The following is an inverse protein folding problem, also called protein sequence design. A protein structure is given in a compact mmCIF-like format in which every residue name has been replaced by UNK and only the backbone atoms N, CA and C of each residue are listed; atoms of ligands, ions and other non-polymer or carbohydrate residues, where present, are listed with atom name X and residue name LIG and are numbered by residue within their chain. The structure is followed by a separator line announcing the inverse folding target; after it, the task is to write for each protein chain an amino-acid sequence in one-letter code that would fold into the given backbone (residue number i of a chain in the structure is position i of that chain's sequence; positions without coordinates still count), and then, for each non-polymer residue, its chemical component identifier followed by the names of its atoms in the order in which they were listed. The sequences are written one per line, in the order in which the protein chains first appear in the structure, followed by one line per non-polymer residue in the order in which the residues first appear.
data_IF_038093711173
#
_entry.id   IF_038093711173
#
_cell.length_a   1.000
_cell.length_b   1.000
_cell.length_c   1.000
_cell.angle_alpha   90.00
_cell.angle_beta   90.00
_cell.angle_gamma   90.00
#
_symmetry.space_group_name_H-M   'P 1'
#
loop_
_entity.id
_entity.type
_entity.pdbx_description
1 polymer ?
#
# COMPACT_ATOMS: atom_id res chain seq x y z
N UNK A 1 -18.06 -2.00 18.74
CA UNK A 1 -16.64 -1.19 18.89
C UNK A 1 -17.04 0.14 19.72
N UNK A 2 -16.40 0.12 20.66
CA UNK A 2 -16.34 1.71 21.20
C UNK A 2 -15.30 2.37 20.40
N UNK A 3 -14.87 3.25 19.47
CA UNK A 3 -14.22 4.07 18.86
C UNK A 3 -13.76 5.45 20.06
N UNK A 4 -12.44 5.24 19.76
CA UNK A 4 -11.93 6.98 20.81
C UNK A 4 -12.72 8.06 20.70
N UNK A 5 -13.06 8.94 21.60
CA UNK A 5 -13.85 9.93 21.84
C UNK A 5 -13.47 10.80 20.86
N UNK A 6 -11.64 10.72 20.82
CA UNK A 6 -11.39 12.03 19.63
C UNK A 6 -11.00 11.85 18.87
N UNK A 7 -11.18 10.71 18.20
CA UNK A 7 -11.51 9.79 17.01
C UNK A 7 -12.54 10.11 16.45
N UNK A 8 -13.63 10.03 16.99
CA UNK A 8 -15.10 10.54 16.80
C UNK A 8 -15.24 11.82 16.40
N UNK A 9 -14.60 12.89 17.49
CA UNK A 9 -14.43 14.19 17.52
C UNK A 9 -14.00 14.59 16.08
N UNK A 10 -12.52 14.36 15.72
CA UNK A 10 -11.57 14.51 14.93
C UNK A 10 -12.51 13.88 13.59
N UNK A 11 -12.79 12.94 13.04
CA UNK A 11 -13.40 12.13 12.22
C UNK A 11 -14.49 12.93 11.63
N UNK A 12 -15.64 12.98 12.61
CA UNK A 12 -16.57 13.44 12.20
C UNK A 12 -16.77 15.08 11.72
N UNK A 13 -15.48 15.80 12.25
CA UNK A 13 -15.40 17.47 11.84
C UNK A 13 -14.31 17.41 10.21
N UNK A 14 -13.68 16.42 9.92
CA UNK A 14 -13.15 15.92 8.97
C UNK A 14 -14.26 15.58 7.92
N UNK A 15 -15.44 14.46 7.95
CA UNK A 15 -15.95 14.05 6.93
C UNK A 15 -17.57 14.80 6.97
N UNK A 16 -17.81 15.54 7.85
CA UNK A 16 -18.91 16.10 8.31
C UNK A 16 -19.82 15.08 9.15
N UNK A 17 -21.25 15.41 9.76
CA UNK A 17 -21.89 14.52 10.32
C UNK A 17 -22.46 13.19 9.65
N UNK A 18 -23.38 13.59 8.40
CA UNK A 18 -23.79 12.39 7.16
C UNK A 18 -23.02 11.41 6.86
N UNK A 19 -21.25 11.33 6.66
CA UNK A 19 -20.43 10.72 6.17
C UNK A 19 -19.85 10.31 7.46
N UNK A 20 -19.80 10.83 8.39
CA UNK A 20 -19.34 10.07 9.72
C UNK A 20 -20.28 8.87 10.28
N UNK A 21 -21.31 9.51 10.40
CA UNK A 21 -22.43 8.35 11.03
C UNK A 21 -22.47 6.95 9.50
N UNK A 22 -22.10 7.41 8.51
CA UNK A 22 -22.20 6.13 7.63
C UNK A 22 -20.89 5.70 7.53
N UNK A 23 -19.99 5.95 7.80
CA UNK A 23 -18.57 5.26 8.83
C UNK A 23 -18.76 4.54 9.89
N UNK A 24 -18.96 5.33 10.87
CA UNK A 24 -19.44 4.63 11.88
C UNK A 24 -20.01 3.21 12.23
N UNK A 25 -21.22 2.91 10.92
CA UNK A 25 -21.67 2.13 10.70
C UNK A 25 -21.28 1.14 10.16
N UNK A 26 -20.27 1.51 9.18
CA UNK A 26 -19.46 0.56 8.29
C UNK A 26 -18.31 0.16 8.94
N UNK A 27 -17.76 0.75 9.91
CA UNK A 27 -16.96 0.08 10.60
C UNK A 27 -17.36 -0.92 12.12
N UNK A 28 -18.97 -1.10 12.22
CA UNK A 28 -19.45 -1.95 13.04
C UNK A 28 -19.86 -3.48 12.29
N UNK A 29 -19.46 -3.28 11.02
CA UNK A 29 -20.18 -4.13 10.28
C UNK A 29 -18.84 -5.45 10.26
N UNK A 30 -18.60 -6.83 9.95
CA UNK A 30 -17.73 -7.78 9.14
C UNK A 30 -17.02 -6.77 7.89
N UNK A 31 -15.64 -7.20 8.37
CA UNK A 31 -15.00 -7.33 7.26
C UNK A 31 -14.41 -8.10 5.82
N UNK A 32 -14.75 -6.98 4.81
CA UNK A 32 -14.82 -7.89 3.34
C UNK A 32 -13.78 -8.70 3.17
N UNK A 33 -13.86 -9.69 2.59
CA UNK A 33 -12.44 -10.69 2.49
C UNK A 33 -11.95 -11.05 0.77
N UNK A 34 -11.27 -10.67 0.84
CA UNK A 34 -10.48 -10.67 -0.61
C UNK A 34 -8.91 -11.28 -0.53
N UNK A 35 -9.18 -11.81 -1.79
CA UNK A 35 -7.89 -12.59 -2.13
C UNK A 35 -7.49 -12.28 -3.60
N UNK A 36 -6.22 -11.96 -3.93
CA UNK A 36 -5.84 -12.19 -5.19
C UNK A 36 -4.90 -13.32 -5.96
N UNK A 37 -5.05 -13.56 -7.19
CA UNK A 37 -4.59 -14.86 -7.98
C UNK A 37 -2.66 -14.39 -8.29
N UNK A 38 -2.48 -15.43 -8.56
CA UNK A 38 -1.08 -15.46 -8.81
C UNK A 38 -1.23 -15.95 -10.29
N UNK A 39 -1.34 -15.35 -11.59
CA UNK A 39 -1.53 -15.63 -12.42
C UNK A 39 -0.60 -16.13 -13.18
N UNK A 40 0.84 -16.22 -13.05
CA UNK A 40 1.87 -17.25 -13.35
C UNK A 40 1.77 -19.01 -13.10
N UNK A 41 0.77 -18.91 -11.60
CA UNK A 41 0.90 -20.50 -10.89
C UNK A 41 -0.66 -20.64 -11.03
N UNK A 42 -1.54 -19.82 -11.59
CA UNK A 42 -3.28 -19.71 -11.72
C UNK A 42 -3.77 -19.07 -12.32
N UNK A 43 -4.38 -19.70 -13.40
CA UNK A 43 -5.28 -19.30 -14.15
C UNK A 43 -7.44 -19.23 -13.81
N UNK A 44 -7.67 -17.67 -13.85
CA UNK A 44 -9.28 -18.12 -12.95
C UNK A 44 -10.27 -19.31 -13.92
N UNK A 45 -9.72 -19.38 -15.33
CA UNK A 45 -10.56 -20.61 -15.83
C UNK A 45 -10.37 -21.94 -15.34
N UNK A 46 -8.83 -22.24 -14.44
CA UNK A 46 -8.66 -23.76 -13.87
C UNK A 46 -9.45 -24.24 -12.81
N UNK A 47 -9.97 -25.01 -13.19
CA UNK A 47 -11.09 -25.73 -11.98
C UNK A 47 -10.26 -26.57 -10.84
N UNK A 48 -10.81 -26.02 -9.40
CA UNK A 48 -10.27 -26.42 -8.43
C UNK A 48 -10.77 -25.25 -7.11
N UNK A 49 -10.39 -24.30 -7.12
CA UNK A 49 -10.68 -24.07 -5.64
C UNK A 49 -12.63 -23.86 -5.94
N UNK A 50 -13.06 -25.06 -5.09
CA UNK A 50 -13.97 -25.11 -4.56
C UNK A 50 -14.97 -24.16 -3.83
N UNK A 51 -14.52 -23.29 -3.48
CA UNK A 51 -15.21 -22.01 -2.40
C UNK A 51 -15.15 -20.64 -3.32
N UNK A 52 -14.51 -20.68 -4.81
CA UNK A 52 -14.59 -19.56 -5.40
C UNK A 52 -15.94 -20.38 -6.49
N UNK A 53 -17.50 -19.81 -6.39
CA UNK A 53 -18.53 -19.90 -7.51
C UNK A 53 -18.26 -18.87 -8.33
N UNK A 54 -18.04 -19.11 -9.47
CA UNK A 54 -18.38 -17.96 -10.65
C UNK A 54 -19.73 -17.42 -10.43
N UNK A 55 -20.11 -16.76 -10.66
CA UNK A 55 -19.37 -15.23 -11.35
C UNK A 55 -18.79 -14.54 -9.83
N UNK A 56 -17.26 -14.37 -9.63
CA UNK A 56 -16.62 -13.48 -8.99
C UNK A 56 -17.30 -12.04 -8.94
N UNK A 57 -17.22 -11.40 -7.39
CA UNK A 57 -17.31 -10.23 -7.54
C UNK A 57 -16.00 -9.80 -7.32
N UNK A 58 -15.44 -9.39 -8.33
CA UNK A 58 -14.30 -8.48 -8.62
C UNK A 58 -14.01 -7.42 -8.25
N UNK A 59 -12.61 -7.25 -7.87
CA UNK A 59 -12.49 -5.95 -7.19
C UNK A 59 -11.75 -5.42 -8.04
N UNK A 60 -12.68 -4.04 -8.35
CA UNK A 60 -12.85 -3.34 -9.32
C UNK A 60 -11.49 -2.40 -10.12
N UNK A 61 -10.40 -2.17 -9.38
CA UNK A 61 -9.68 -1.58 -9.75
C UNK A 61 -8.08 -2.93 -9.12
N UNK A 62 -8.90 -4.47 -9.42
CA UNK A 62 -7.26 -5.28 -9.50
C UNK A 62 -7.94 -6.39 -10.61
N UNK A 63 -6.75 -6.31 -11.44
CA UNK A 63 -6.94 -7.79 -12.87
C UNK A 63 -7.07 -8.86 -11.80
N UNK A 64 -6.72 -9.44 -10.74
CA UNK A 64 -6.72 -10.96 -10.42
C UNK A 64 -6.65 -10.60 -8.82
N UNK A 65 -7.68 -9.32 -8.86
CA UNK A 65 -8.53 -9.76 -6.98
C UNK A 65 -9.98 -10.21 -7.17
N UNK A 66 -10.04 -10.54 -6.22
CA UNK A 66 -11.53 -11.05 -5.98
C UNK A 66 -12.59 -10.98 -4.52
N UNK A 67 -13.53 -10.72 -4.44
CA UNK A 67 -13.84 -10.56 -3.11
C UNK A 67 -14.91 -12.26 -2.56
N UNK A 68 -14.03 -12.69 -1.61
CA UNK A 68 -14.98 -14.11 -1.38
C UNK A 68 -15.84 -13.83 -0.15
N UNK A 69 -17.58 -14.63 -0.59
CA UNK A 69 -18.64 -14.86 0.63
C UNK A 69 -18.55 -14.72 1.72
N UNK A 70 -17.39 -15.59 2.15
CA UNK A 70 -17.20 -15.72 3.43
C UNK A 70 -15.35 -15.72 3.84
N UNK A 71 -14.76 -15.62 5.12
CA UNK A 71 -13.41 -15.72 5.20
C UNK A 71 -13.25 -17.57 5.24
N UNK A 72 -12.74 -17.84 4.58
CA UNK A 72 -11.95 -19.31 4.98
C UNK A 72 -10.89 -19.66 5.86
N UNK A 73 -11.01 -21.10 6.10
CA UNK A 73 -9.56 -21.28 6.56
C UNK A 73 -8.19 -21.50 5.75
N UNK A 74 -7.28 -20.34 5.31
CA UNK A 74 -7.11 -20.53 4.29
C UNK A 74 -5.71 -21.10 4.49
N UNK A 75 -5.22 -21.42 5.98
CA UNK A 75 -4.24 -22.33 6.31
C UNK A 75 -3.98 -23.97 5.98
N UNK A 76 -5.54 -24.53 5.82
CA UNK A 76 -5.73 -25.69 5.10
C UNK A 76 -5.54 -25.81 3.66
N UNK A 77 -5.64 -24.45 3.13
CA UNK A 77 -5.38 -24.79 1.47
C UNK A 77 -4.40 -25.34 1.02
N UNK A 78 -4.30 -26.20 0.34
CA UNK A 78 -3.03 -26.53 -0.60
C UNK A 78 -2.78 -25.02 -1.46
N UNK A 79 -3.62 -24.60 -2.03
CA UNK A 79 -2.73 -23.14 -3.13
C UNK A 79 -2.85 -22.38 -2.33
N UNK A 80 -2.82 -22.01 -1.24
CA UNK A 80 -2.40 -21.11 -0.29
C UNK A 80 -0.70 -21.00 -0.31
N UNK A 81 -0.78 -22.66 0.23
CA UNK A 81 0.65 -22.79 0.45
C UNK A 81 1.73 -23.17 -0.71
N UNK A 82 0.85 -23.60 -2.00
CA UNK A 82 1.78 -23.64 -3.18
C UNK A 82 1.50 -22.05 -3.61
N UNK A 83 1.15 -20.63 -3.45
CA UNK A 83 0.80 -19.20 -3.51
C UNK A 83 0.29 -19.19 -4.72
N UNK A 84 -0.52 -19.90 -5.02
CA UNK A 84 -1.51 -19.67 -6.23
C UNK A 84 -2.53 -18.58 -6.07
N UNK A 85 -2.90 -17.68 -4.67
CA UNK A 85 -3.25 -16.48 -4.49
C UNK A 85 -2.21 -15.96 -3.27
N UNK A 86 -2.86 -14.90 -2.27
CA UNK A 86 -2.32 -13.93 -1.74
C UNK A 86 -3.55 -13.66 -1.10
N UNK A 87 -4.09 -13.53 0.37
CA UNK A 87 -4.86 -12.83 1.04
C UNK A 87 -4.50 -11.02 1.02
N UNK A 88 -5.05 -10.72 0.48
CA UNK A 88 -5.02 -9.36 0.18
C UNK A 88 -6.02 -8.26 0.55
N UNK A 89 -6.16 -7.38 1.69
CA UNK A 89 -7.44 -6.65 1.50
C UNK A 89 -7.31 -5.74 0.10
N UNK A 90 -9.03 -5.58 0.01
CA UNK A 90 -9.12 -5.02 -1.62
C UNK A 90 -8.59 -3.64 -1.38
N UNK A 91 -8.66 -2.70 -0.41
CA UNK A 91 -8.50 -1.11 -1.33
C UNK A 91 -6.92 -1.19 -1.46
N UNK A 92 -6.16 -2.13 -0.76
CA UNK A 92 -4.69 -2.38 -1.12
C UNK A 92 -4.11 -2.19 -2.47
N UNK A 93 -5.22 -3.13 -3.08
CA UNK A 93 -5.01 -3.55 -3.86
C UNK A 93 -4.97 -2.72 -5.37
N UNK A 94 -5.24 -1.01 -5.35
CA UNK A 94 -5.24 -0.34 -5.84
C UNK A 94 -3.30 0.20 -6.34
N UNK A 95 -2.89 -0.32 -5.83
CA UNK A 95 -1.03 -0.06 -5.80
C UNK A 95 -0.90 -0.56 -7.42
N UNK A 96 -2.06 -1.48 -7.94
CA UNK A 96 -1.95 -1.78 -9.32
C UNK A 96 -2.24 -0.64 -10.69
N UNK A 97 -2.93 0.24 -10.14
CA UNK A 97 -3.60 1.32 -10.99
C UNK A 97 -2.36 2.41 -11.22
N UNK A 98 -1.85 2.69 -10.25
CA UNK A 98 -0.31 3.01 -10.52
C UNK A 98 0.76 2.45 -10.98
N UNK A 99 1.27 1.36 -10.74
CA UNK A 99 1.97 0.81 -11.13
C UNK A 99 1.79 0.55 -13.10
N UNK A 100 0.65 0.00 -13.27
CA UNK A 100 -0.27 0.04 -14.84
C UNK A 100 0.11 1.43 -15.11
N UNK A 101 -0.13 2.20 -14.47
CA UNK A 101 -0.56 3.43 -15.16
C UNK A 101 1.24 4.61 -16.16
N UNK A 102 2.01 3.97 -14.83
CA UNK A 102 3.54 4.90 -14.98
C UNK A 102 4.26 3.92 -15.21
N UNK A 103 4.35 2.82 -14.75
CA UNK A 103 5.47 1.84 -14.89
C UNK A 103 5.40 0.83 -16.51
N UNK A 104 5.71 1.73 -17.52
CA UNK A 104 5.79 0.69 -18.57
C UNK A 104 7.24 -0.15 -18.98
N UNK A 105 8.29 0.95 -17.95
CA UNK A 105 9.73 -0.23 -19.01
C UNK A 105 10.03 -1.06 -17.58
N UNK A 106 10.91 -1.95 -18.05
CA UNK A 106 12.00 -2.87 -16.94
C UNK A 106 12.59 -1.55 -15.90
N UNK A 107 11.70 -1.75 -14.75
CA UNK A 107 12.28 -1.02 -13.53
C UNK A 107 12.68 -1.38 -12.38
N UNK A 108 13.81 -0.94 -11.55
CA UNK A 108 14.00 -1.35 -9.92
C UNK A 108 13.48 -0.62 -9.56
N UNK A 109 12.59 -1.20 -8.75
CA UNK A 109 11.59 -1.11 -7.85
C UNK A 109 12.09 -1.51 -5.93
N UNK A 110 11.65 -0.62 -5.23
CA UNK A 110 11.87 -0.77 -3.82
C UNK A 110 10.79 -1.02 -3.33
N UNK A 111 10.36 -1.76 -2.62
CA UNK A 111 9.35 -1.80 -1.68
C UNK A 111 9.73 -1.44 -0.54
N UNK A 112 9.63 -0.63 0.69
CA UNK A 112 10.36 -0.13 1.32
C UNK A 112 10.18 -0.63 3.10
N UNK A 113 8.41 -0.64 3.15
CA UNK A 113 8.11 -1.32 4.31
C UNK A 113 6.93 -2.37 4.18
N UNK A 114 7.34 -3.04 3.37
CA UNK A 114 6.72 -4.70 2.78
C UNK A 114 6.09 -5.35 3.14
N UNK A 115 6.58 -5.92 4.54
CA UNK A 115 6.22 -7.04 5.11
C UNK A 115 4.07 -7.02 5.81
N UNK A 116 3.81 -7.64 5.07
CA UNK A 116 4.25 -9.39 5.11
C UNK A 116 4.06 -9.42 3.72
N UNK A 117 4.16 -8.67 2.63
CA UNK A 117 4.47 -9.10 1.32
C UNK A 117 3.08 -8.76 0.02
N UNK A 118 2.37 -8.56 0.76
CA UNK A 118 0.81 -8.04 -0.18
C UNK A 118 1.24 -7.42 -1.04
N UNK A 119 1.09 -6.12 -0.72
CA UNK A 119 1.71 -5.26 -1.92
C UNK A 119 3.29 -5.91 -2.56
N UNK A 120 4.20 -6.22 -2.25
CA UNK A 120 5.61 -6.88 -2.90
C UNK A 120 5.34 -7.97 -3.97
N UNK A 121 4.47 -8.77 -3.08
CA UNK A 121 3.89 -9.89 -4.36
C UNK A 121 3.23 -9.32 -5.48
N UNK A 122 2.12 -8.40 -5.01
CA UNK A 122 1.14 -7.57 -6.09
C UNK A 122 1.83 -6.78 -7.23
N UNK A 123 3.19 -5.95 -6.44
CA UNK A 123 3.75 -5.24 -7.43
C UNK A 123 4.73 -6.22 -8.37
N UNK A 124 4.91 -6.98 -7.96
CA UNK A 124 6.07 -7.88 -8.88
C UNK A 124 5.38 -9.17 -9.70
N UNK A 125 4.24 -9.24 -9.64
CA UNK A 125 2.91 -9.43 -10.67
C UNK A 125 2.25 -8.66 -11.90
N UNK A 126 2.30 -7.02 -11.80
CA UNK A 126 2.32 -6.38 -12.46
C UNK A 126 3.70 -5.35 -13.51
N UNK A 127 4.83 -5.20 -12.46
CA UNK A 127 5.79 -5.14 -13.17
C UNK A 127 5.96 -5.86 -14.32
N UNK A 128 6.96 -4.83 -15.59
CA UNK A 128 7.61 -5.24 -17.37
C UNK A 128 8.34 -6.04 -16.38
N UNK A 129 8.33 -7.58 -17.46
CA UNK A 129 9.28 -8.49 -17.37
C UNK A 129 10.48 -7.86 -17.23
N UNK A 130 11.66 -8.41 -16.63
CA UNK A 130 13.31 -8.06 -16.67
C UNK A 130 13.09 -6.93 -15.42
N UNK A 131 12.19 -6.03 -14.82
CA UNK A 131 12.32 -5.56 -13.56
C UNK A 131 13.29 -6.25 -12.34
N UNK A 132 13.59 -5.44 -11.29
CA UNK A 132 14.11 -6.02 -10.09
C UNK A 132 13.04 -5.41 -9.09
N UNK A 133 12.65 -6.31 -8.58
CA UNK A 133 12.02 -5.69 -7.11
C UNK A 133 12.59 -6.36 -5.58
N UNK A 134 12.87 -4.83 -5.11
CA UNK A 134 13.70 -5.31 -3.47
C UNK A 134 12.78 -4.67 -2.67
N UNK A 135 12.98 -6.02 -1.87
CA UNK A 135 11.51 -5.80 -0.96
C UNK A 135 12.22 -5.31 0.32
N UNK A 136 12.04 -4.93 1.11
CA UNK A 136 12.39 -4.61 2.55
C UNK A 136 11.83 -4.27 3.95
N UNK A 137 12.28 -4.71 4.85
CA UNK A 137 11.36 -4.86 5.98
C UNK A 137 12.51 -4.63 6.63
N UNK A 138 11.99 -3.33 8.26
CA UNK A 138 13.53 -3.21 9.39
C UNK A 138 13.05 -4.11 10.39
N UNK A 139 11.92 -4.49 10.19
CA UNK A 139 11.62 -5.49 11.75
C UNK A 139 12.37 -7.12 11.21
N UNK A 140 12.88 -7.78 11.79
CA UNK A 140 13.84 -9.16 11.37
C UNK A 140 12.80 -10.15 11.51
N UNK A 141 11.81 -10.35 12.51
CA UNK A 141 10.53 -11.34 12.05
C UNK A 141 10.05 -11.33 11.28
N UNK A 142 9.44 -9.92 11.00
CA UNK A 142 8.94 -9.39 9.92
C UNK A 142 9.17 -9.64 8.63
N UNK A 143 10.91 -9.60 8.30
CA UNK A 143 11.32 -9.39 7.38
C UNK A 143 11.49 -11.58 6.86
N UNK A 144 11.66 -12.18 8.02
CA UNK A 144 11.06 -13.64 7.86
C UNK A 144 10.02 -13.96 6.99
N UNK A 145 8.85 -13.64 7.46
CA UNK A 145 7.64 -13.96 6.95
C UNK A 145 7.52 -13.50 5.48
N UNK A 146 7.78 -11.92 5.23
CA UNK A 146 8.24 -11.30 3.82
C UNK A 146 8.57 -12.57 2.84
N UNK A 147 9.74 -12.86 3.05
CA UNK A 147 11.04 -13.68 2.39
C UNK A 147 10.41 -15.38 2.33
N UNK A 148 9.36 -15.59 3.57
CA UNK A 148 8.31 -16.86 3.00
C UNK A 148 7.46 -16.17 2.36
N UNK A 149 6.81 -15.67 2.15
CA UNK A 149 5.43 -15.45 1.58
C UNK A 149 6.41 -14.81 -0.06
N UNK A 150 7.23 -14.47 -0.27
CA UNK A 150 8.05 -13.83 -1.82
C UNK A 150 8.19 -15.32 -2.53
N UNK A 151 9.12 -16.48 -1.42
CA UNK A 151 9.19 -17.18 -2.08
C UNK A 151 7.97 -18.61 -2.37
N UNK A 152 7.26 -18.52 -1.93
CA UNK A 152 6.13 -18.59 -1.94
C UNK A 152 4.86 -18.81 -3.25
N UNK A 153 5.57 -16.91 -3.62
CA UNK A 153 4.99 -16.11 -4.68
C UNK A 153 5.61 -16.51 -5.98
N UNK A 154 6.94 -16.65 -5.44
CA UNK A 154 7.81 -17.76 -7.07
C UNK A 154 8.52 -17.02 -7.88
N UNK A 155 8.69 -15.58 -8.15
CA UNK A 155 8.75 -15.26 -9.13
C UNK A 155 10.65 -14.90 -8.26
N UNK A 156 11.69 -14.95 -9.43
CA UNK A 156 12.78 -15.15 -9.56
C UNK A 156 13.44 -13.21 -9.49
N UNK A 157 12.95 -12.73 -9.58
CA UNK A 157 13.33 -10.96 -10.05
C UNK A 157 13.12 -10.43 -8.43
N UNK A 158 13.37 -11.14 -7.25
CA UNK A 158 12.65 -10.56 -6.09
C UNK A 158 14.10 -10.91 -4.53
N UNK A 159 14.47 -9.58 -4.39
CA UNK A 159 15.77 -9.63 -3.23
C UNK A 159 14.88 -9.06 -1.92
N UNK A 160 15.42 -9.74 -1.23
CA UNK A 160 14.51 -9.64 0.11
C UNK A 160 16.28 -8.89 1.07
N UNK A 161 15.78 -7.64 2.16
CA UNK A 161 16.46 -7.03 2.51
C UNK A 161 16.03 -6.94 4.05
N UNK A 162 16.61 -6.66 5.10
CA UNK A 162 16.16 -6.21 6.67
C UNK A 162 16.99 -4.94 6.96
N UNK A 163 17.06 -4.02 6.03
CA UNK A 163 17.37 -2.42 6.64
C UNK A 163 16.23 -1.27 7.03
N UNK A 164 17.21 -0.02 8.15
CA UNK A 164 16.64 0.93 8.38
C UNK A 164 17.01 1.62 6.93
N UNK A 165 15.53 2.31 6.53
CA UNK A 165 15.52 3.60 5.46
C UNK A 165 16.92 4.45 5.34
N UNK A 166 17.31 4.47 6.25
CA UNK A 166 18.74 5.08 6.39
C UNK A 166 19.89 4.35 5.77
N UNK A 167 19.92 3.39 6.03
CA UNK A 167 20.86 2.65 5.34
C UNK A 167 20.73 2.34 3.68
N UNK A 168 19.84 2.78 3.30
CA UNK A 168 19.63 3.15 1.42
C UNK A 168 20.54 4.07 1.22
N UNK A 169 21.31 4.88 1.87
CA UNK A 169 21.14 6.58 1.59
C UNK A 169 22.99 6.38 0.57
N UNK A 170 23.80 5.41 0.62
CA UNK A 170 24.73 4.77 -0.63
C UNK A 170 23.85 4.64 -1.79
N UNK A 171 23.37 4.37 -1.98
CA UNK A 171 22.22 4.15 -3.58
C UNK A 171 21.66 4.97 -3.87
N UNK A 172 22.48 6.36 -3.92
CA UNK A 172 21.53 7.19 -4.23
C UNK A 172 21.12 7.29 -5.88
N UNK A 173 19.75 8.06 -6.07
CA UNK A 173 19.41 7.79 -7.40
C UNK A 173 19.48 6.52 -8.12
N UNK A 174 19.27 5.41 -7.23
CA UNK A 174 19.24 3.84 -7.91
C UNK A 174 17.91 3.37 -8.09
N UNK A 175 17.20 3.77 -7.37
CA UNK A 175 15.49 3.23 -7.73
C UNK A 175 14.97 3.94 -8.57
N UNK A 176 13.96 3.03 -9.70
CA UNK A 176 13.35 3.92 -10.44
C UNK A 176 11.53 4.27 -9.98
N UNK A 177 11.38 3.52 -8.79
CA UNK A 177 10.21 3.32 -8.16
C UNK A 177 10.57 3.24 -6.83
N UNK A 178 9.76 4.01 -6.08
CA UNK A 178 9.99 3.55 -4.25
C UNK A 178 9.01 3.28 -3.69
N UNK A 179 8.02 2.18 -3.08
CA UNK A 179 6.46 1.99 -2.77
C UNK A 179 7.02 2.00 -1.27
N UNK A 180 6.44 3.15 -0.42
CA UNK A 180 6.42 3.40 0.68
C UNK A 180 4.50 3.15 1.53
N UNK A 181 4.20 1.86 1.96
CA UNK A 181 3.63 1.39 2.54
C UNK A 181 3.96 1.49 4.58
N UNK A 182 3.47 3.02 4.75
CA UNK A 182 4.65 3.67 5.91
C UNK A 182 4.09 3.31 6.71
N UNK A 183 4.32 2.47 7.95
CA UNK A 183 3.99 2.32 9.79
C UNK A 183 3.28 3.76 9.88
N UNK A 184 1.91 3.58 10.33
CA UNK A 184 0.62 4.50 10.44
C UNK A 184 0.24 4.15 12.17
N UNK A 185 -0.92 5.74 12.09
CA UNK A 185 -1.90 4.92 13.78
C UNK A 185 -2.94 4.05 13.35
N UNK A 186 -3.02 3.02 12.03
CA UNK A 186 -4.12 1.98 11.69
C UNK A 186 -5.29 2.20 11.78
N UNK A 187 -5.51 3.37 11.78
CA UNK A 187 -7.03 3.97 11.93
C UNK A 187 -8.16 2.65 10.80
N UNK A 188 -7.83 2.35 9.86
CA UNK A 188 -8.18 1.36 8.93
C UNK A 188 -8.16 0.36 9.38
N UNK A 189 -7.03 -0.17 10.38
CA UNK A 189 -7.52 -1.45 11.06
C UNK A 189 -8.79 -1.81 12.29
N UNK A 190 -9.12 -0.69 12.51
CA UNK A 190 -10.17 -0.97 13.86
C UNK A 190 -11.24 -2.08 13.53
N UNK A 191 -11.73 -1.91 12.03
CA UNK A 191 -13.07 -3.32 12.30
C UNK A 191 -12.05 -4.94 12.65
N UNK A 192 -10.44 -5.16 12.16
CA UNK A 192 -10.07 -6.22 12.35
C UNK A 192 -9.56 -6.68 13.48
N UNK A 193 -8.95 -5.27 13.91
CA UNK A 193 -7.57 -5.58 15.01
C UNK A 193 -8.31 -4.50 16.41
N UNK A 194 -9.01 -5.05 17.21
CA UNK A 194 -9.32 -4.47 18.37
C UNK A 194 -8.30 -3.73 19.17
N UNK A 195 -7.07 -4.28 19.27
CA UNK A 195 -5.88 -3.63 19.36
C UNK A 195 -5.47 -2.36 19.30
N UNK A 196 -5.41 -2.14 17.87
CA UNK A 196 -5.29 -0.71 16.66
C UNK A 196 -6.07 -0.10 17.79
N UNK A 197 -7.54 0.26 18.07
CA UNK A 197 -8.20 1.11 18.53
C UNK A 197 -8.00 1.30 19.95
N UNK A 198 -7.45 0.54 20.81
CA UNK A 198 -6.54 0.59 22.30
C UNK A 198 -5.69 1.48 22.00
N UNK A 199 -4.79 1.03 20.84
CA UNK A 199 -2.87 1.74 21.01
C UNK A 199 -3.41 3.22 20.19
N UNK A 200 -4.71 3.28 19.66
CA UNK A 200 -5.11 4.45 18.84
C UNK A 200 -4.81 5.82 19.80
N UNK A 201 -4.22 6.96 19.44
CA UNK A 201 -4.15 8.41 20.11
C UNK A 201 -3.98 9.33 19.72
N UNK A 202 -4.18 10.94 19.59
CA UNK A 202 -3.58 11.74 19.06
C UNK A 202 -2.55 11.65 18.98
N UNK A 203 -1.95 11.44 20.17
CA UNK A 203 0.03 11.30 20.65
C UNK A 203 0.61 10.46 19.50
N UNK A 204 0.06 9.32 19.62
CA UNK A 204 0.18 8.35 18.45
C UNK A 204 0.32 8.61 17.18
N UNK A 205 -0.79 9.29 16.67
CA UNK A 205 -0.98 10.08 15.40
C UNK A 205 0.18 10.70 15.32
N UNK A 206 0.52 11.96 15.88
CA UNK A 206 1.84 12.68 15.70
C UNK A 206 3.01 11.88 16.05
N UNK A 207 3.34 11.19 16.31
CA UNK A 207 4.77 9.86 17.09
C UNK A 207 4.60 9.08 15.33
N UNK A 208 3.31 8.37 14.52
CA UNK A 208 3.16 8.30 13.58
C UNK A 208 3.57 9.13 12.31
N UNK A 209 3.41 10.20 12.40
CA UNK A 209 3.61 11.41 11.36
C UNK A 209 5.03 11.75 11.46
N UNK A 210 5.71 12.11 12.40
CA UNK A 210 6.83 12.28 12.50
C UNK A 210 7.96 11.03 11.90
N UNK A 211 7.50 10.18 12.30
CA UNK A 211 8.11 8.44 11.85
C UNK A 211 8.13 8.78 10.51
N UNK A 212 7.24 9.40 9.51
CA UNK A 212 6.67 8.99 8.30
C UNK A 212 7.89 9.90 7.57
N UNK A 213 7.73 10.76 8.23
CA UNK A 213 8.80 12.04 7.51
C UNK A 213 10.15 11.75 7.51
N UNK A 214 10.66 11.34 8.55
CA UNK A 214 11.60 10.16 8.77
C UNK A 214 12.12 9.39 7.73
N UNK A 215 11.27 8.79 7.89
CA UNK A 215 11.22 7.31 6.68
C UNK A 215 11.38 7.91 5.13
N UNK A 216 10.74 9.26 4.89
CA UNK A 216 10.42 9.57 3.38
C UNK A 216 11.87 10.56 3.36
N UNK A 217 12.40 11.27 4.25
CA UNK A 217 13.94 12.31 4.00
C UNK A 217 14.93 11.01 4.08
N UNK A 218 15.13 10.13 4.77
CA UNK A 218 16.02 9.25 4.59
C UNK A 218 16.01 8.28 3.45
N UNK A 219 15.01 8.00 2.58
CA UNK A 219 14.95 7.12 1.44
C UNK A 219 14.98 7.95 0.25
N UNK A 220 14.39 9.60 0.55
CA UNK A 220 14.45 10.48 -0.89
C UNK A 220 15.84 10.46 -1.78
N UNK A 221 16.86 10.38 -1.16
CA UNK A 221 17.94 10.28 -1.98
C UNK A 221 18.00 9.04 -2.67
N UNK A 222 17.68 8.25 -2.28
CA UNK A 222 18.13 6.97 -3.45
C UNK A 222 17.10 6.66 -4.53
N UNK A 223 15.88 7.36 -4.50
CA UNK A 223 15.34 7.50 -5.40
C UNK A 223 15.70 8.79 -6.61
N UNK A 224 16.10 8.09 -7.98
CA UNK A 224 16.04 8.67 -9.16
C UNK A 224 15.51 10.03 -9.77
N UNK A 225 16.29 10.65 -10.10
CA UNK A 225 15.56 11.78 -10.57
C UNK A 225 14.67 11.63 -11.72
N UNK A 226 13.41 12.00 -11.71
CA UNK A 226 12.03 11.94 -12.44
C UNK A 226 11.35 10.36 -12.05
N UNK A 227 11.87 9.55 -11.03
CA UNK A 227 11.70 8.74 -10.46
C UNK A 227 10.36 8.82 -9.73
N UNK A 228 9.41 7.68 -9.42
CA UNK A 228 8.14 7.85 -8.63
C UNK A 228 8.17 7.21 -7.78
N UNK A 229 7.53 7.94 -6.48
CA UNK A 229 7.55 7.63 -4.74
C UNK A 229 5.89 7.30 -4.80
N UNK A 230 5.60 6.63 -4.40
CA UNK A 230 4.05 5.96 -4.44
C UNK A 230 3.89 6.17 -3.03
N UNK A 231 3.63 6.68 -2.24
CA UNK A 231 3.00 6.67 -0.84
C UNK A 231 1.62 6.00 -0.26
N UNK A 232 1.83 5.09 0.57
CA UNK A 232 0.19 4.47 1.06
C UNK A 232 0.29 4.98 2.57
N UNK A 233 -1.10 5.23 3.40
CA UNK A 233 -1.42 4.26 4.32
C UNK A 233 -2.34 3.37 4.50
N UNK A 234 -2.67 2.86 5.84
CA UNK A 234 -4.20 2.42 6.27
C UNK A 234 -4.99 3.57 7.52
N UNK A 235 -4.68 5.01 7.02
CA UNK A 235 -5.19 5.81 7.95
C UNK A 235 -6.51 6.31 7.17
N UNK A 236 -7.19 7.38 8.05
CA UNK A 236 -8.22 8.56 7.60
C UNK A 236 -7.48 9.68 7.78
N UNK A 237 -6.98 10.15 8.48
CA UNK A 237 -6.45 11.57 9.33
C UNK A 237 -5.84 11.99 8.00
N UNK A 238 -6.02 13.59 7.94
CA UNK A 238 -5.59 13.91 7.21
C UNK A 238 -3.78 14.13 7.37
N UNK A 239 -3.76 14.32 8.99
CA UNK A 239 -2.53 14.61 9.17
C UNK A 239 -1.01 13.65 8.66
N UNK A 240 -1.47 12.38 9.18
CA UNK A 240 -0.64 11.41 8.05
C UNK A 240 -0.78 11.28 6.48
N UNK A 241 -1.75 11.57 5.87
CA UNK A 241 -2.12 11.42 4.68
C UNK A 241 -1.42 12.84 4.20
N UNK A 242 -2.77 13.54 3.51
CA UNK A 242 -2.88 14.69 2.79
C UNK A 242 -1.84 15.76 2.94
N UNK A 243 -0.90 16.25 4.50
CA UNK A 243 -0.45 17.10 5.15
C UNK A 243 1.23 16.10 4.78
N UNK A 244 0.86 15.20 4.77
CA UNK A 244 2.47 14.71 4.06
C UNK A 244 3.01 14.60 2.69
N UNK A 245 2.03 14.67 2.09
CA UNK A 245 1.82 14.99 0.49
C UNK A 245 1.90 16.36 0.31
N UNK A 246 1.71 17.09 0.89
CA UNK A 246 1.82 18.18 0.69
C UNK A 246 3.60 18.68 1.11
N UNK A 247 3.48 18.04 2.53
CA UNK A 247 4.86 18.46 2.69
C UNK A 247 6.04 17.76 1.53
N UNK A 248 6.12 16.77 1.30
CA UNK A 248 6.83 16.33 0.08
C UNK A 248 6.43 16.91 -1.07
N UNK A 249 5.42 17.90 -1.37
CA UNK A 249 6.00 19.03 -2.45
C UNK A 249 6.62 19.96 -2.03
N UNK A 250 6.46 20.57 -0.97
CA UNK A 250 6.82 21.98 -0.70
C UNK A 250 8.56 21.61 0.00
N UNK A 251 8.65 20.16 -0.10
CA UNK A 251 10.01 20.51 1.04
C UNK A 251 11.38 19.66 -0.51
N UNK A 252 10.91 19.01 -1.40
CA UNK A 252 11.16 18.12 -2.36
C UNK A 252 10.96 18.61 -3.49
N UNK A 253 10.25 19.21 -3.59
CA UNK A 253 9.52 20.20 -4.52
C UNK A 253 8.83 18.77 -5.78
N UNK A 254 8.65 17.56 -5.06
CA UNK A 254 7.86 16.68 -5.94
C UNK A 254 6.33 16.89 -6.45
N UNK A 255 6.42 16.81 -7.40
CA UNK A 255 4.92 16.58 -8.41
C UNK A 255 4.39 15.64 -8.06
N UNK A 256 2.91 15.95 -7.75
CA UNK A 256 1.75 14.93 -7.18
C UNK A 256 1.40 14.58 -8.26
N UNK A 257 1.15 13.44 -8.98
CA UNK A 257 0.43 12.70 -10.21
C UNK A 257 -0.69 11.84 -9.96
N UNK A 258 -1.81 12.33 -10.92
CA UNK A 258 -3.16 11.61 -11.47
C UNK A 258 -3.06 10.18 -11.37
N UNK A 259 -3.95 9.05 -10.76
CA UNK A 259 -4.23 7.71 -11.18
C UNK A 259 -5.19 7.71 -11.76
N UNK A 260 -5.85 7.32 -13.17
CA UNK A 260 -6.87 7.19 -13.61
C UNK A 260 -7.39 5.91 -12.76
N UNK A 261 -8.48 6.45 -12.13
CA UNK A 261 -9.92 6.18 -11.19
C UNK A 261 -11.06 6.59 -11.38
N UNK A 262 -11.82 5.46 -12.33
CA UNK A 262 -14.02 5.90 -12.65
C UNK A 262 -14.19 6.32 -11.52
N UNK A 263 -14.94 7.43 -11.86
CA UNK A 263 -16.18 7.82 -10.48
C UNK A 263 -16.66 6.42 -9.97
N UNK A 264 -16.89 5.68 -10.30
CA UNK A 264 -17.87 4.54 -10.66
C UNK A 264 -17.34 3.30 -9.39
N UNK A 265 -15.90 3.73 -8.68
CA UNK A 265 -15.28 3.20 -8.02
C UNK A 265 -15.43 3.77 -6.98
N UNK A 266 -16.26 5.36 -7.02
CA UNK A 266 -16.54 5.77 -5.44
C UNK A 266 -15.43 5.71 -4.48
N UNK A 267 -14.09 5.83 -4.80
CA UNK A 267 -13.12 6.54 -3.72
C UNK A 267 -13.39 8.06 -3.88
N UNK A 268 -12.65 8.52 -2.71
CA UNK A 268 -12.60 9.63 -1.91
C UNK A 268 -11.22 10.32 -2.39
N UNK A 269 -11.40 11.45 -2.73
CA UNK A 269 -10.46 12.78 -2.87
C UNK A 269 -9.71 13.27 -1.93
N UNK A 270 -8.92 14.60 -2.20
CA UNK A 270 -8.83 15.47 -1.49
C UNK A 270 -9.14 15.51 0.00
N UNK A 271 -8.88 15.38 1.39
CA UNK A 271 -9.92 15.80 1.79
C UNK A 271 -8.88 17.27 3.07
N UNK A 272 -8.21 17.57 2.36
CA UNK A 272 -7.06 18.72 2.97
C UNK A 272 -8.07 19.95 3.07
N UNK A 273 -8.46 20.49 3.55
CA UNK A 273 -9.04 22.09 3.09
C UNK A 273 -7.73 23.09 2.62
N UNK A 274 -8.42 23.53 1.81
CA UNK A 274 -7.44 24.45 0.99
C UNK A 274 -6.91 23.68 -0.54
N UNK A 275 -6.59 22.99 -0.55
CA UNK A 275 -5.67 22.11 -1.66
C UNK A 275 -6.47 20.92 -2.41
N UNK A 276 -6.14 20.74 -3.83
CA UNK A 276 -6.85 19.86 -4.66
C UNK A 276 -6.15 19.01 -5.39
N UNK A 277 -5.09 18.30 -4.83
CA UNK A 277 -4.11 17.78 -5.27
C UNK A 277 -4.64 16.66 -5.20
N UNK A 278 -4.77 15.38 -6.35
CA UNK A 278 -4.78 14.50 -6.54
C UNK A 278 -3.93 13.35 -5.34
N UNK A 279 -5.18 12.65 -5.01
CA UNK A 279 -5.05 11.28 -3.74
C UNK A 279 -5.85 10.39 -3.67
N UNK A 280 -5.91 9.03 -3.36
CA UNK A 280 -6.92 7.78 -3.37
C UNK A 280 -7.07 7.67 -1.84
N UNK A 281 -8.36 8.17 -1.52
CA UNK A 281 -8.39 7.19 0.12
C UNK A 281 -9.75 6.48 -0.19
N UNK A 282 -9.68 5.64 0.33
CA UNK A 282 -11.00 4.32 0.87
C UNK A 282 -11.16 4.24 2.15
N UNK A 283 -12.78 4.69 2.17
CA UNK A 283 -13.62 4.34 3.15
C UNK A 283 -14.34 3.54 3.20
N UNK A 284 -14.43 2.81 4.22
CA UNK A 284 -15.66 1.58 4.36
C UNK A 284 -16.53 1.66 3.97
N UNK A 285 -17.50 2.98 3.97
CA UNK A 285 -19.14 3.10 3.69
C UNK A 285 -19.06 3.24 2.10
N UNK A 286 -17.91 4.01 1.67
CA UNK A 286 -18.14 4.28 0.21
C UNK A 286 -17.50 3.20 -0.71
N UNK A 287 -16.47 2.42 -0.37
CA UNK A 287 -15.81 1.20 -0.86
C UNK A 287 -16.09 0.13 -0.17
N UNK A 288 -16.12 -1.45 -0.75
CA UNK A 288 -15.90 -2.88 -0.47
C UNK A 288 -14.49 -2.97 -0.16
N UNK A 289 -14.22 -2.58 0.88
CA UNK A 289 -12.96 -2.70 1.77
C UNK A 289 -12.73 -2.12 2.86
N UNK A 290 -11.47 -2.21 3.11
CA UNK A 290 -10.74 -1.38 4.64
C UNK A 290 -10.36 -0.32 4.56
N UNK A 291 -9.96 0.78 5.03
CA UNK A 291 -9.23 2.60 5.07
C UNK A 291 -7.71 1.49 4.52
N UNK A 292 -7.28 2.82 3.61
CA UNK A 292 -6.67 2.26 2.46
C UNK A 292 -6.36 4.24 2.45
N UNK A 293 -5.27 4.75 1.77
CA UNK A 293 -4.76 6.03 1.40
C UNK A 293 -3.65 5.98 0.48
N UNK A 294 -3.35 6.29 -0.65
CA UNK A 294 -2.40 6.44 -1.39
C UNK A 294 -2.51 7.59 -2.58
N UNK A 295 -0.69 8.31 -2.64
CA UNK A 295 -0.66 9.32 -3.20
C UNK A 295 0.71 8.31 -4.41
N UNK A 296 0.82 9.20 -5.83
CA UNK A 296 2.02 9.18 -6.64
C UNK A 296 2.43 10.09 -6.41
N UNK A 297 3.86 10.19 -6.49
CA UNK A 297 4.72 11.65 -6.36
C UNK A 297 5.61 11.40 -7.21
N UNK A 298 6.40 12.54 -8.36
CA UNK A 298 7.53 12.09 -8.76
C UNK A 298 8.76 13.07 -8.57
N UNK A 299 9.84 12.60 -8.07
CA UNK A 299 10.85 13.04 -7.88
C UNK A 299 11.21 14.30 -8.92
N UNK A 300 11.64 15.39 -8.97
CA UNK A 300 12.67 16.72 -9.65
C UNK A 300 13.44 16.12 -10.97
N UNK A 301 13.17 16.23 -11.94
CA UNK A 301 14.35 16.22 -13.21
C UNK A 301 15.46 16.18 -12.13
N UNK A 302 17.14 15.87 -12.99
CA UNK A 302 17.99 16.46 -12.14
C UNK A 302 18.82 15.58 -12.95
N UNK A 303 20.50 16.29 -12.01
CA UNK A 303 21.51 14.92 -13.00
C UNK A 303 21.00 13.81 -12.23
N UNK A 304 21.54 12.97 -13.42
CA UNK A 304 21.85 11.25 -12.62
C UNK A 304 23.11 11.27 -12.14
N UNK A 305 23.12 10.73 -10.51
CA UNK A 305 24.26 10.25 -10.19
C UNK A 305 25.04 8.65 -10.62
N UNK A 306 25.93 9.07 -10.78
CA UNK A 306 26.65 7.79 -11.34
C UNK A 306 27.24 6.83 -10.67
N UNK A 307 26.12 5.96 -9.86
CA UNK A 307 27.27 5.32 -8.87
C UNK A 307 28.30 4.49 -9.08
N UNK A 308 29.21 4.95 -8.56
CA UNK A 308 30.76 4.42 -9.17
C UNK A 308 31.07 2.74 -7.92
N UNK A 309 30.81 1.87 -8.14
CA UNK A 309 30.51 0.71 -7.41
C UNK A 309 32.06 0.81 -7.61
N UNK A 310 33.01 0.41 -6.16
CA UNK A 310 34.41 0.37 -6.11
C UNK A 310 34.55 -1.14 -5.69
N UNK A 311 34.42 -1.86 -6.86
CA UNK A 311 34.86 -3.70 -6.53
C UNK A 311 36.38 -3.55 -5.99
N UNK A 312 35.32 -4.14 -4.54
CA UNK A 312 36.60 -4.56 -3.91
C UNK A 312 36.37 -5.93 -4.02
N UNK A 313 37.95 -6.47 -5.04
CA UNK A 313 38.43 -7.83 -5.17
C UNK A 313 39.48 -7.80 -3.89
#
# INVERSE_FOLDING_TARGET
MELPASFVDYTRSLLGEEEYEKLAVALQQEPPVSIRFNNEKWKMQDEGLSAVHSPFDRVPWSSEGVYLDERLTFTFDPLFHAGCFYVQEASSMFVEQALRQYIKEPAIMLDLCAAPGGKSTHARSVLPAGSLLVANEVIRNRSQILAENLTKWGHPGVVVTNNDPADFADLEGFFDVILTDVPCSGEGMFRKDPVAVSEWSPENVEICWQRQRRIISDIWPSLKPGGLLIYSTCTYNTQEDEENIRWMRDEFGAEILPVDAPAAWNITGNLLAGEDFPVYRFLPHRTKGEGFFLAVLRKPEGETVRIRYKSTV
#
